data_IF_619405898432
#
_entry.id   IF_619405898432
#
_cell.length_a   1.000
_cell.length_b   1.000
_cell.length_c   1.000
_cell.angle_alpha   90.00
_cell.angle_beta   90.00
_cell.angle_gamma   90.00
#
_symmetry.space_group_name_H-M   'P 1'
#
loop_
_entity.id
_entity.type
_entity.pdbx_description
1 polymer ?
#
# COMPACT_ATOMS: atom_id res chain seq x y z
N UNK A 1 -18.99 -30.42 18.87
CA UNK A 1 -18.18 -31.11 18.58
C UNK A 1 -17.45 -28.92 19.28
N UNK A 2 -17.04 -28.75 20.28
CA UNK A 2 -16.46 -27.43 20.24
C UNK A 2 -14.70 -27.34 20.14
N UNK A 3 -14.32 -26.37 19.60
CA UNK A 3 -13.13 -26.16 19.35
C UNK A 3 -12.26 -26.78 20.72
N UNK A 4 -11.34 -27.31 20.65
CA UNK A 4 -10.22 -27.80 22.02
C UNK A 4 -8.71 -26.52 21.79
N UNK A 5 -8.64 -25.39 21.13
CA UNK A 5 -7.90 -24.18 20.82
C UNK A 5 -8.26 -23.30 21.73
N UNK A 6 -7.40 -22.74 22.83
CA UNK A 6 -7.88 -21.00 23.21
C UNK A 6 -7.78 -20.03 22.90
N UNK A 7 -8.32 -19.13 22.54
CA UNK A 7 -7.90 -18.06 21.99
C UNK A 7 -6.27 -17.63 21.94
N UNK A 8 -5.49 -17.07 20.69
CA UNK A 8 -4.47 -16.78 20.95
C UNK A 8 -4.17 -15.79 22.17
N UNK A 9 -3.03 -15.88 22.87
CA UNK A 9 -3.00 -14.87 23.93
C UNK A 9 -2.68 -13.00 23.24
N UNK A 10 -3.15 -12.40 23.89
CA UNK A 10 -3.17 -10.80 23.26
C UNK A 10 -1.69 -10.98 23.18
N UNK A 11 -0.95 -10.34 21.99
CA UNK A 11 0.57 -9.80 22.10
C UNK A 11 0.51 -8.63 22.66
N UNK A 12 1.51 -8.24 23.29
CA UNK A 12 2.30 -7.20 24.22
C UNK A 12 2.02 -6.01 23.25
N UNK A 13 1.35 -4.92 23.88
CA UNK A 13 1.02 -3.90 22.58
C UNK A 13 2.49 -3.13 22.46
N UNK A 14 4.16 -3.32 22.94
CA UNK A 14 5.21 -2.63 22.50
C UNK A 14 5.60 -3.97 21.38
N UNK A 15 5.06 -5.20 21.53
CA UNK A 15 5.33 -6.09 20.31
C UNK A 15 4.64 -6.07 19.12
N UNK A 16 3.69 -5.54 19.20
CA UNK A 16 2.25 -5.05 18.07
C UNK A 16 3.11 -3.98 17.67
N UNK A 17 3.41 -2.98 18.29
CA UNK A 17 4.08 -1.39 17.66
C UNK A 17 5.37 -1.93 17.28
N UNK A 18 6.35 -3.04 17.33
CA UNK A 18 7.14 -3.15 16.80
C UNK A 18 7.22 -4.29 15.41
N UNK A 19 6.12 -5.32 15.87
CA UNK A 19 5.83 -5.82 14.70
C UNK A 19 4.89 -4.90 13.15
N UNK A 20 4.59 -3.89 14.08
CA UNK A 20 3.66 -3.21 12.48
C UNK A 20 4.47 -2.24 12.10
N UNK A 21 5.35 -1.60 12.74
CA UNK A 21 6.79 -0.84 12.33
C UNK A 21 8.00 -1.85 11.48
N UNK A 22 7.63 -2.64 11.65
CA UNK A 22 8.73 -3.41 10.86
C UNK A 22 8.29 -3.85 9.92
N UNK A 23 6.74 -4.21 9.74
CA UNK A 23 5.88 -4.51 8.09
C UNK A 23 6.27 -3.24 7.45
N UNK A 24 5.56 -1.87 8.19
CA UNK A 24 5.64 -0.95 7.73
C UNK A 24 7.13 -0.45 7.08
N UNK A 25 8.37 -0.43 7.38
CA UNK A 25 9.44 0.09 6.83
C UNK A 25 9.78 -0.76 5.50
N UNK A 26 9.45 -2.15 5.03
CA UNK A 26 9.53 -2.15 3.72
C UNK A 26 8.45 -1.75 2.79
N UNK A 27 7.24 -1.67 2.99
CA UNK A 27 6.06 -1.17 2.34
C UNK A 27 6.19 0.41 1.75
N UNK A 28 7.13 1.41 3.03
CA UNK A 28 7.31 2.31 2.82
C UNK A 28 8.70 2.35 2.13
N UNK A 29 9.87 1.62 1.69
CA UNK A 29 11.06 1.43 1.34
C UNK A 29 10.97 0.78 -0.05
N UNK A 30 9.90 0.41 -0.52
CA UNK A 30 9.81 -0.66 -2.07
C UNK A 30 9.01 -0.31 -2.80
N UNK A 31 7.59 -0.07 -2.00
CA UNK A 31 6.49 0.28 -2.75
C UNK A 31 6.65 2.48 -2.76
N UNK A 32 6.29 2.90 -1.46
CA UNK A 32 5.73 4.15 -1.30
C UNK A 32 6.87 5.19 -1.67
N UNK A 33 7.43 5.21 -0.93
CA UNK A 33 8.60 6.19 -1.18
C UNK A 33 9.30 5.66 -2.69
N UNK A 34 9.47 4.48 -2.94
CA UNK A 34 10.20 4.91 -4.61
C UNK A 34 8.75 5.10 -5.35
N UNK A 35 7.25 5.03 -5.48
CA UNK A 35 6.34 5.55 -5.75
C UNK A 35 6.04 7.00 -6.13
N UNK A 36 6.46 7.17 -4.85
CA UNK A 36 6.83 8.76 -4.31
C UNK A 36 7.84 9.50 -5.48
N UNK A 37 9.05 9.24 -5.41
CA UNK A 37 10.06 9.50 -5.89
C UNK A 37 9.74 9.43 -7.46
N UNK A 38 9.03 8.59 -8.20
CA UNK A 38 8.96 8.41 -9.38
C UNK A 38 7.37 9.44 -10.24
N UNK A 39 6.48 9.75 -9.25
CA UNK A 39 5.78 10.96 -9.15
C UNK A 39 6.28 12.49 -9.06
N UNK A 40 7.60 12.53 -7.99
CA UNK A 40 7.84 14.08 -8.00
C UNK A 40 8.74 14.02 -9.56
N UNK A 41 9.54 13.36 -9.48
CA UNK A 41 10.27 12.86 -11.22
C UNK A 41 9.49 14.00 -11.93
N UNK A 42 8.28 13.20 -12.15
CA UNK A 42 7.11 13.57 -13.47
C UNK A 42 6.38 14.70 -13.19
N UNK A 43 6.10 15.34 -12.39
CA UNK A 43 5.47 16.26 -12.13
C UNK A 43 6.98 17.40 -12.53
N UNK A 44 8.12 17.32 -11.78
CA UNK A 44 9.39 18.38 -12.00
C UNK A 44 9.33 18.36 -13.87
N UNK A 45 9.26 17.27 -14.89
CA UNK A 45 9.16 17.21 -15.83
C UNK A 45 7.63 18.19 -16.36
N UNK A 46 6.99 18.48 -16.04
CA UNK A 46 5.21 18.88 -16.08
C UNK A 46 4.74 17.87 -16.36
N UNK A 47 4.51 16.63 -15.92
CA UNK A 47 3.63 15.71 -16.78
C UNK A 47 1.94 15.81 -15.16
N UNK A 48 1.64 15.33 -16.08
CA UNK A 48 -0.08 15.33 -15.01
C UNK A 48 0.64 13.69 -14.20
N UNK A 49 0.40 13.86 -12.95
CA UNK A 49 0.44 12.47 -11.85
C UNK A 49 -1.13 12.83 -11.21
N UNK A 50 -1.36 11.36 -10.72
CA UNK A 50 -2.39 10.64 -10.15
C UNK A 50 -1.80 9.82 -9.07
N UNK A 51 -2.07 10.89 -8.11
CA UNK A 51 -1.20 9.29 -6.76
C UNK A 51 -2.59 8.44 -6.03
N UNK A 52 -3.00 7.38 -5.84
CA UNK A 52 -3.57 6.76 -4.58
C UNK A 52 -2.97 5.82 -4.01
N UNK A 53 -3.74 5.67 -2.62
CA UNK A 53 -3.25 4.54 -1.69
C UNK A 53 -4.36 3.69 -1.27
N UNK A 54 -4.24 2.74 -1.25
CA UNK A 54 -5.06 1.52 -0.95
C UNK A 54 -4.81 1.21 0.12
N UNK A 55 -6.36 1.17 1.43
CA UNK A 55 -5.99 1.08 2.66
C UNK A 55 -6.93 0.31 2.83
N UNK A 56 -7.91 -0.57 1.91
CA UNK A 56 -8.92 -1.01 2.40
C UNK A 56 -8.78 -2.78 2.46
N UNK A 57 -8.95 -3.11 3.77
CA UNK A 57 -8.60 -4.66 3.72
C UNK A 57 -8.69 -5.82 2.85
N UNK A 58 -8.06 -6.52 2.93
CA UNK A 58 -8.77 -7.91 2.10
C UNK A 58 -10.07 -8.28 2.54
N UNK A 59 -10.92 -8.81 1.46
CA UNK A 59 -12.56 -9.26 2.01
C UNK A 59 -12.13 -10.09 2.29
N UNK A 60 -11.60 -11.10 1.89
CA UNK A 60 -11.46 -12.92 2.09
C UNK A 60 -10.33 -13.07 3.33
N UNK A 61 -9.73 -12.36 3.81
CA UNK A 61 -8.94 -12.39 5.21
C UNK A 61 -9.44 -11.81 6.65
N UNK A 62 -8.53 -12.58 7.80
CA UNK A 62 -9.36 -11.47 8.84
C UNK A 62 -9.01 -9.86 8.70
N UNK A 63 -10.06 -9.70 9.00
CA UNK A 63 -10.42 -8.22 8.65
C UNK A 63 -10.07 -6.78 8.91
N UNK A 64 -8.77 -7.67 10.45
CA UNK A 64 -8.21 -6.98 11.11
C UNK A 64 -6.75 -6.91 10.44
N UNK A 65 -6.69 -7.52 9.57
CA UNK A 65 -5.47 -7.21 8.49
C UNK A 65 -5.65 -6.00 7.90
N UNK A 66 -4.31 -5.34 7.70
CA UNK A 66 -4.62 -3.99 6.31
C UNK A 66 -4.26 -4.75 5.19
N UNK A 67 -4.85 -3.72 4.50
CA UNK A 67 -4.34 -3.87 2.75
C UNK A 67 -2.97 -4.39 3.03
N UNK A 68 -3.06 -5.88 1.96
CA UNK A 68 -1.51 -6.16 1.55
C UNK A 68 -1.28 -5.65 -0.16
N UNK A 69 0.09 -6.16 -0.44
CA UNK A 69 0.33 -5.84 -1.57
C UNK A 69 -0.93 -6.67 -2.96
N UNK A 70 -1.01 -5.93 -3.51
CA UNK A 70 -2.09 -6.00 -4.86
C UNK A 70 -3.69 -6.58 -4.06
N UNK A 71 -3.88 -6.06 -3.09
CA UNK A 71 -5.34 -6.03 -2.43
C UNK A 71 -6.15 -5.73 -2.94
N UNK A 72 -5.97 -4.21 -3.97
CA UNK A 72 -6.72 -3.35 -4.83
C UNK A 72 -7.02 -4.17 -5.52
N UNK A 73 -6.45 -5.18 -6.13
CA UNK A 73 -6.81 -5.93 -7.91
C UNK A 73 -8.44 -6.29 -7.62
N UNK A 74 -8.78 -6.48 -6.80
CA UNK A 74 -11.08 -6.79 -6.73
C UNK A 74 -11.23 -5.85 -6.76
N UNK A 75 -10.84 -4.69 -6.07
CA UNK A 75 -11.51 -3.32 -6.48
C UNK A 75 -11.58 -3.02 -8.11
N UNK A 76 -10.40 -3.17 -8.48
CA UNK A 76 -10.29 -2.91 -10.09
C UNK A 76 -10.67 -4.08 -10.77
N UNK A 77 -10.97 -5.05 -10.93
CA UNK A 77 -11.32 -5.20 -12.17
C UNK A 77 -12.64 -6.22 -11.85
N UNK A 78 -13.34 -6.04 -11.03
CA UNK A 78 -14.72 -6.21 -10.80
C UNK A 78 -15.88 -7.64 -11.14
N UNK A 79 -14.74 -8.34 -10.94
CA UNK A 79 -15.54 -9.70 -11.34
C UNK A 79 -16.09 -10.34 -9.70
N UNK A 80 -15.35 -10.35 -8.65
CA UNK A 80 -15.51 -10.94 -7.79
C UNK A 80 -16.46 -10.92 -6.89
N UNK A 81 -17.11 -12.15 -5.92
CA UNK A 81 -18.58 -11.35 -5.15
C UNK A 81 -17.90 -11.58 -3.98
N UNK A 82 -17.84 -10.16 -3.55
CA UNK A 82 -17.74 -9.68 -1.95
C UNK A 82 -18.39 -10.87 -0.68
N UNK A 83 -17.77 -10.80 0.30
CA UNK A 83 -18.30 -11.84 0.88
C UNK A 83 -19.43 -10.70 1.92
N UNK A 84 -20.57 -10.91 2.22
CA UNK A 84 -21.66 -10.01 2.86
C UNK A 84 -21.20 -9.31 3.84
N UNK A 85 -20.49 -9.45 5.05
CA UNK A 85 -19.63 -8.56 5.63
C UNK A 85 -19.09 -7.59 5.30
N UNK A 86 -18.64 -7.67 4.75
CA UNK A 86 -17.72 -6.58 3.76
C UNK A 86 -18.20 -6.36 2.34
N UNK A 87 -19.40 -6.82 1.57
CA UNK A 87 -20.27 -6.25 0.69
C UNK A 87 -19.76 -4.73 0.83
N UNK A 88 -20.64 -4.33 1.43
CA UNK A 88 -20.90 -2.63 1.01
C UNK A 88 -19.75 -1.68 1.09
N UNK A 89 -18.60 -2.18 1.86
CA UNK A 89 -17.50 -1.16 1.92
C UNK A 89 -16.45 -1.73 0.49
N UNK A 90 -16.64 -3.01 0.24
CA UNK A 90 -16.20 -3.54 -0.20
C UNK A 90 -16.77 -2.75 -2.11
N UNK A 91 -17.86 -3.04 -2.20
CA UNK A 91 -18.63 -2.59 -3.44
C UNK A 91 -18.38 -0.44 -3.59
N UNK A 92 -18.52 0.21 -2.44
CA UNK A 92 -17.77 1.70 -2.94
C UNK A 92 -16.70 1.70 -2.86
N UNK A 93 -16.01 1.33 -2.46
CA UNK A 93 -14.24 0.68 -3.38
C UNK A 93 -13.88 0.91 -4.83
N UNK A 94 -14.74 -0.30 -4.45
CA UNK A 94 -14.90 -0.52 -6.19
C UNK A 94 -15.60 0.00 -7.32
N UNK A 95 -16.88 0.71 -7.10
CA UNK A 95 -16.84 1.58 -7.89
C UNK A 95 -15.96 2.63 -7.74
N UNK A 96 -15.56 3.77 -7.15
CA UNK A 96 -14.94 4.73 -7.49
C UNK A 96 -13.53 4.73 -7.79
N UNK A 97 -13.23 3.58 -7.19
CA UNK A 97 -11.66 3.21 -8.08
C UNK A 97 -12.39 3.12 -9.92
N UNK A 98 -12.74 2.20 -10.05
CA UNK A 98 -13.27 1.81 -11.81
C UNK A 98 -13.70 2.92 -12.18
N UNK A 99 -14.17 3.68 -11.31
CA UNK A 99 -14.53 5.19 -12.20
C UNK A 99 -14.03 6.61 -12.06
N UNK A 100 -12.77 6.36 -11.31
CA UNK A 100 -11.71 7.11 -11.68
C UNK A 100 -10.51 6.08 -12.40
N UNK A 101 -10.28 5.47 -12.52
CA UNK A 101 -9.16 4.40 -13.97
C UNK A 101 -10.45 4.56 -15.19
N UNK A 102 -11.70 4.79 -15.44
CA UNK A 102 -12.25 5.28 -16.44
C UNK A 102 -11.86 6.89 -16.90
N UNK A 103 -12.03 7.19 -16.02
CA UNK A 103 -12.14 8.94 -16.09
C UNK A 103 -10.05 9.22 -16.43
N UNK A 104 -9.28 8.65 -15.82
CA UNK A 104 -7.88 8.41 -16.53
C UNK A 104 -7.75 8.07 -17.69
N UNK A 105 -8.21 6.71 -17.96
CA UNK A 105 -8.34 6.47 -19.34
C UNK A 105 -8.65 6.81 -20.46
N UNK A 106 -10.24 8.01 -20.31
CA UNK A 106 -10.36 8.68 -20.99
C UNK A 106 -9.68 10.34 -21.35
N UNK A 107 -8.71 10.67 -20.70
CA UNK A 107 -8.25 11.72 -20.28
C UNK A 107 -8.79 12.11 -19.46
N UNK A 108 -10.13 12.37 -18.54
CA UNK A 108 -10.39 13.21 -17.73
C UNK A 108 -9.85 13.29 -16.53
N UNK A 109 -9.92 13.82 -15.99
CA UNK A 109 -9.40 14.26 -14.48
C UNK A 109 -9.77 13.14 -13.59
N UNK A 110 -9.41 12.16 -13.21
CA UNK A 110 -10.02 11.29 -11.78
C UNK A 110 -10.17 11.76 -10.17
N UNK A 111 -9.38 12.81 -10.47
CA UNK A 111 -9.38 13.63 -8.84
C UNK A 111 -8.49 14.39 -8.93
N UNK A 112 -8.84 15.75 -8.09
CA UNK A 112 -8.09 16.61 -7.73
C UNK A 112 -7.29 16.26 -6.45
N UNK A 113 -5.89 16.50 -6.39
CA UNK A 113 -5.20 16.22 -5.33
C UNK A 113 -4.22 17.56 -5.23
N UNK A 114 -3.70 17.88 -3.63
CA UNK A 114 -2.79 18.78 -3.63
C UNK A 114 -1.74 17.97 -3.61
N UNK A 115 -0.17 18.86 -3.73
CA UNK A 115 1.40 18.20 -3.60
C UNK A 115 0.67 17.82 -2.14
N UNK A 116 1.51 16.54 -1.66
CA UNK A 116 1.25 15.83 -0.52
C UNK A 116 -0.13 15.21 -0.36
N UNK A 117 -1.08 15.21 -0.83
CA UNK A 117 -2.37 14.55 -1.08
C UNK A 117 -2.32 13.03 -2.02
N UNK A 118 -3.61 11.98 -2.05
CA UNK A 118 -3.76 10.75 -2.58
C UNK A 118 -4.93 11.06 -2.48
N UNK A 119 -5.50 9.99 -3.76
CA UNK A 119 -6.81 9.71 -3.40
C UNK A 119 -6.97 8.35 -2.74
N UNK A 120 -7.39 8.13 -1.38
CA UNK A 120 -7.60 6.84 -0.34
C UNK A 120 -8.53 5.84 -0.98
N UNK A 121 -8.26 4.97 -0.83
CA UNK A 121 -9.46 3.80 -1.09
C UNK A 121 -9.42 2.71 0.54
N UNK A 122 -10.63 2.93 1.02
CA UNK A 122 -10.18 2.68 2.58
C UNK A 122 -10.05 3.68 3.61
N UNK A 123 -9.74 2.91 4.85
CA UNK A 123 -10.54 1.16 4.62
C UNK A 123 -11.72 1.83 5.46
N UNK A 124 -12.80 0.50 5.42
CA UNK A 124 -14.26 0.77 5.78
C UNK A 124 -14.78 1.43 4.45
N UNK A 125 -14.75 0.85 3.54
CA UNK A 125 -15.38 1.47 2.03
C UNK A 125 -15.43 3.42 2.02
N UNK A 126 -14.18 4.15 2.76
CA UNK A 126 -14.05 5.47 2.71
C UNK A 126 -13.25 5.48 1.44
N UNK A 127 -13.92 6.96 0.86
CA UNK A 127 -13.12 7.27 -0.19
C UNK A 127 -13.04 8.76 -0.44
N UNK A 128 -11.65 9.04 -0.43
CA UNK A 128 -11.76 10.53 -0.39
C UNK A 128 -10.04 10.80 -0.61
N UNK A 129 -9.89 11.96 -0.69
CA UNK A 129 -8.54 12.95 -1.03
C UNK A 129 -8.74 13.16 0.14
N UNK A 130 -7.52 12.82 0.66
CA UNK A 130 -6.29 12.70 1.82
C UNK A 130 -4.90 13.23 1.62
N UNK A 131 -4.62 13.30 3.32
CA UNK A 131 -2.66 13.79 3.27
C UNK A 131 -2.09 12.29 3.32
N UNK A 132 -0.80 11.93 2.02
CA UNK A 132 -0.20 10.78 2.51
C UNK A 132 0.34 10.32 3.88
N UNK A 133 0.65 11.34 4.64
CA UNK A 133 1.14 11.16 5.97
C UNK A 133 0.26 10.60 7.09
N UNK A 134 -1.04 10.51 6.70
CA UNK A 134 -2.19 9.55 7.49
C UNK A 134 -1.89 8.07 7.47
N UNK A 135 -1.76 7.74 5.69
CA UNK A 135 -2.12 6.48 6.11
C UNK A 135 -0.38 6.13 5.80
N UNK A 136 0.88 7.09 5.63
CA UNK A 136 2.15 5.59 5.43
C UNK A 136 3.34 7.07 6.16
N UNK A 137 4.80 6.37 6.74
CA UNK A 137 5.30 7.14 7.03
C UNK A 137 6.18 8.27 6.65
N UNK A 138 5.63 9.19 5.86
CA UNK A 138 6.41 10.22 4.83
C UNK A 138 7.44 10.90 5.79
N UNK A 139 7.24 11.02 6.74
CA UNK A 139 8.43 11.27 7.56
C UNK A 139 9.89 10.54 7.32
N UNK A 140 9.97 9.04 7.54
CA UNK A 140 10.85 8.19 6.72
C UNK A 140 11.15 8.43 6.03
N UNK A 141 10.47 9.29 4.73
CA UNK A 141 10.74 9.30 3.33
C UNK A 141 11.93 10.48 3.10
N UNK A 142 11.76 11.37 4.06
CA UNK A 142 12.99 12.61 4.37
C UNK A 142 14.46 11.79 4.30
N UNK A 143 14.38 10.90 5.60
CA UNK A 143 15.69 9.91 5.93
C UNK A 143 15.85 9.56 4.80
N UNK A 144 15.38 8.58 4.14
CA UNK A 144 15.97 7.66 2.69
C UNK A 144 16.06 8.57 1.37
N UNK A 145 15.08 9.77 1.62
CA UNK A 145 15.37 10.92 0.76
C UNK A 145 17.44 11.07 0.18
N UNK A 146 17.76 11.37 1.76
CA UNK A 146 18.76 11.54 2.03
C UNK A 146 19.86 10.44 1.30
N UNK A 147 19.72 9.29 1.26
CA UNK A 147 20.13 8.12 1.27
C UNK A 147 21.15 7.58 -0.71
N UNK A 148 21.98 7.45 -1.11
CA UNK A 148 22.02 6.78 -1.75
C UNK A 148 21.07 4.89 -2.57
N UNK A 149 20.72 4.66 -3.66
CA UNK A 149 20.78 3.74 -3.79
C UNK A 149 21.10 2.50 -3.69
N UNK A 150 22.82 2.75 -3.38
CA UNK A 150 23.20 1.57 -2.77
C UNK A 150 23.24 1.38 -1.58
N UNK A 151 22.31 2.77 -0.72
CA UNK A 151 22.64 2.82 0.54
C UNK A 151 21.11 1.86 0.77
N UNK A 152 20.10 1.98 -0.30
CA UNK A 152 18.83 1.80 0.41
C UNK A 152 18.49 0.02 -0.22
N UNK A 153 19.22 -0.34 -1.31
CA UNK A 153 19.87 -1.60 -1.50
C UNK A 153 20.22 -2.79 -0.27
N UNK A 154 21.35 -1.87 0.54
CA UNK A 154 21.92 -2.43 1.44
C UNK A 154 20.84 -2.51 2.74
N UNK A 155 19.95 -1.38 3.02
CA UNK A 155 19.02 -1.28 3.99
C UNK A 155 18.37 -2.37 4.08
N UNK A 156 17.98 -2.62 2.68
CA UNK A 156 16.77 -4.08 2.42
C UNK A 156 17.40 -4.90 2.45
N UNK A 157 18.11 -5.21 1.92
CA UNK A 157 18.72 -6.95 1.92
C UNK A 157 19.04 -6.71 4.00
N UNK A 158 19.72 -5.71 4.68
CA UNK A 158 19.61 -6.15 5.85
C UNK A 158 18.47 -6.68 6.75
N UNK A 159 17.24 -5.79 6.09
CA UNK A 159 15.46 -6.13 6.89
C UNK A 159 14.74 -6.53 6.02
N UNK A 160 14.78 -7.46 4.97
CA UNK A 160 14.19 -8.15 4.31
C UNK A 160 15.32 -9.53 4.47
N UNK A 161 16.38 -9.84 4.11
CA UNK A 161 16.81 -11.05 5.24
C UNK A 161 16.41 -11.53 6.25
N UNK A 162 15.97 -10.85 7.09
CA UNK A 162 15.47 -11.00 8.15
C UNK A 162 13.76 -11.54 8.21
N UNK A 163 13.07 -11.41 7.13
CA UNK A 163 12.07 -11.64 6.54
C UNK A 163 11.61 -12.55 6.07
N UNK A 164 12.64 -13.01 5.07
CA UNK A 164 12.44 -14.70 4.31
C UNK A 164 13.20 -14.06 3.15
N UNK A 165 14.14 -14.99 2.76
CA UNK A 165 15.03 -14.50 1.11
C UNK A 165 14.30 -14.18 -0.06
N UNK A 166 14.37 -12.33 0.29
CA UNK A 166 14.55 -12.25 -1.45
C UNK A 166 16.02 -11.42 -1.85
N UNK A 167 16.87 -12.66 -2.30
CA UNK A 167 18.01 -12.12 -2.88
C UNK A 167 17.66 -11.62 -4.90
N UNK A 168 18.13 -10.11 -4.45
CA UNK A 168 18.17 -9.64 -5.75
C UNK A 168 19.63 -9.29 -6.28
N UNK A 169 20.65 -10.16 -5.91
CA UNK A 169 21.74 -10.36 -6.24
C UNK A 169 21.90 -10.99 -7.69
N UNK A 170 21.06 -12.24 -7.80
CA UNK A 170 21.24 -12.99 -9.24
C UNK A 170 21.30 -12.11 -10.68
N UNK A 171 21.98 -11.11 -10.76
CA UNK A 171 22.31 -10.79 -11.71
C UNK A 171 23.12 -11.68 -12.37
N UNK A 172 23.06 -12.49 -13.06
CA UNK A 172 23.97 -13.45 -13.89
C UNK A 172 23.17 -13.53 -15.34
N UNK A 173 23.84 -12.49 -15.98
CA UNK A 173 23.59 -12.51 -17.65
C UNK A 173 23.86 -14.19 -18.18
N UNK A 174 22.82 -14.18 -19.08
CA UNK A 174 22.54 -15.62 -19.53
C UNK A 174 23.77 -15.94 -20.62
N UNK A 175 24.21 -17.46 -19.99
CA UNK A 175 25.17 -18.15 -20.90
C UNK A 175 24.44 -18.49 -22.19
#
# INVERSE_FOLDING_TARGET
MHSLFPPPSPVPAVTKRVHDGTLQFPSDLLVSFSNHRIATTWRSKNKQVYEYNFDQPNPWGPQNRRAHHAAEMPSLFGNYTFPEETYEAMSKVQAAMQEHFISFIRGDVPFEAADGQAMKYGPVGKVAVGWKKDSRNVRAWKVMEGLSRDELVKTFDVVGGCIGHFDFSSDRPPK
#
